data_IF_059159903911
#
_entry.id   IF_059159903911
#
_cell.length_a   1.000
_cell.length_b   1.000
_cell.length_c   1.000
_cell.angle_alpha   90.00
_cell.angle_beta   90.00
_cell.angle_gamma   90.00
#
_symmetry.space_group_name_H-M   'P 1'
#
loop_
_entity.id
_entity.type
_entity.pdbx_description
1 polymer ?
#
# COMPACT_ATOMS: atom_id res chain seq x y z
N UNK A 1 -11.42 -22.68 7.01
CA UNK A 1 -9.60 -22.97 6.66
C UNK A 1 -8.90 -21.41 7.42
N UNK A 2 -8.15 -21.41 8.57
CA UNK A 2 -7.57 -19.97 8.79
C UNK A 2 -7.20 -18.81 7.57
N UNK A 3 -7.34 -17.72 7.25
CA UNK A 3 -6.73 -16.97 6.54
C UNK A 3 -4.99 -17.04 6.53
N UNK A 4 -4.23 -17.52 4.82
CA UNK A 4 -3.18 -17.08 5.34
C UNK A 4 -2.95 -15.76 5.89
N UNK A 5 -1.72 -15.41 6.76
CA UNK A 5 -1.81 -14.32 7.30
C UNK A 5 -0.82 -12.83 6.69
N UNK A 6 -0.45 -13.52 5.41
CA UNK A 6 0.59 -12.47 4.48
C UNK A 6 -0.40 -11.96 3.46
N UNK A 7 -0.11 -10.81 3.27
CA UNK A 7 -0.73 -10.41 1.75
C UNK A 7 0.15 -10.27 0.62
N UNK A 8 -0.36 -11.42 -0.13
CA UNK A 8 0.62 -11.54 -1.53
C UNK A 8 0.61 -11.18 -2.77
N UNK A 9 -0.92 -10.15 -2.66
CA UNK A 9 -1.37 -9.63 -3.31
C UNK A 9 -1.01 -8.09 -3.84
N UNK A 10 -0.90 -7.22 -2.61
CA UNK A 10 -0.40 -6.29 -3.05
C UNK A 10 -1.69 -5.07 -3.76
N UNK A 11 -1.03 -4.12 -4.72
CA UNK A 11 -1.29 -3.48 -5.71
C UNK A 11 -1.95 -4.63 -6.80
N UNK A 12 -1.63 -5.86 -7.15
CA UNK A 12 -1.57 -6.43 -8.32
C UNK A 12 -0.66 -5.59 -9.78
N UNK A 13 -1.38 -6.11 -10.87
CA UNK A 13 -0.98 -5.76 -12.23
C UNK A 13 -1.16 -4.44 -12.38
N UNK A 14 -2.05 -3.62 -11.67
CA UNK A 14 -2.33 -2.15 -12.10
C UNK A 14 -2.06 -1.43 -10.60
N UNK A 15 -0.93 -0.84 -10.54
CA UNK A 15 -0.58 -0.21 -9.06
C UNK A 15 -1.08 1.17 -9.07
N UNK A 16 -1.24 1.84 -8.46
CA UNK A 16 -2.51 3.19 -8.24
C UNK A 16 -1.10 4.16 -9.14
N UNK A 17 -1.78 5.03 -9.65
CA UNK A 17 -0.81 6.26 -9.75
C UNK A 17 -0.81 7.11 -8.58
N UNK A 18 0.46 7.61 -8.34
CA UNK A 18 0.95 8.06 -7.51
C UNK A 18 0.37 9.47 -7.34
N UNK A 19 0.29 9.93 -8.65
CA UNK A 19 0.50 11.51 -8.65
C UNK A 19 1.44 12.33 -7.88
N UNK A 20 2.52 11.91 -8.26
CA UNK A 20 3.40 12.45 -7.25
C UNK A 20 3.50 14.18 -7.52
N UNK A 21 3.85 15.45 -6.56
CA UNK A 21 3.71 16.60 -7.09
C UNK A 21 4.70 17.24 -7.70
N UNK A 22 4.13 18.06 -8.46
CA UNK A 22 4.69 18.29 -9.41
C UNK A 22 4.72 17.87 -11.13
N UNK A 23 4.04 16.46 -10.59
CA UNK A 23 3.90 15.85 -11.72
C UNK A 23 5.49 14.98 -12.05
N UNK A 24 6.19 14.62 -10.76
CA UNK A 24 6.88 13.70 -10.89
C UNK A 24 7.09 12.44 -11.40
N UNK A 25 8.01 11.65 -12.08
CA UNK A 25 7.82 10.47 -12.14
C UNK A 25 8.32 9.13 -11.49
N UNK A 26 9.31 10.27 -10.70
CA UNK A 26 10.05 9.43 -9.34
C UNK A 26 9.94 9.68 -8.24
N UNK A 27 9.78 9.49 -6.67
CA UNK A 27 10.30 9.87 -5.74
C UNK A 27 11.16 9.45 -5.46
N UNK A 28 12.25 10.02 -4.76
CA UNK A 28 13.57 9.53 -4.48
C UNK A 28 14.07 10.04 -2.94
N UNK A 29 13.85 9.34 -1.97
CA UNK A 29 14.06 9.33 -0.90
C UNK A 29 15.77 9.21 -0.51
N UNK A 30 16.45 9.88 0.54
CA UNK A 30 17.63 9.82 0.87
C UNK A 30 17.53 9.44 2.55
N UNK A 31 17.99 8.40 2.89
CA UNK A 31 17.60 7.88 4.24
C UNK A 31 18.98 7.20 4.88
N UNK A 32 18.88 8.58 5.63
CA UNK A 32 20.23 8.54 6.50
C UNK A 32 20.13 7.62 7.82
N UNK A 33 20.42 6.36 8.59
CA UNK A 33 20.30 5.49 9.56
C UNK A 33 21.73 6.57 10.37
N UNK A 34 21.68 6.82 11.41
CA UNK A 34 21.99 7.06 12.44
C UNK A 34 21.82 6.61 14.07
N UNK A 35 22.97 5.31 13.74
CA UNK A 35 23.06 4.43 14.94
C UNK A 35 24.24 4.56 15.36
N UNK A 36 25.06 5.15 15.55
CA UNK A 36 26.91 5.15 16.00
C UNK A 36 26.40 5.86 17.08
N UNK A 37 26.88 4.87 18.67
CA UNK A 37 26.50 5.10 19.76
C UNK A 37 25.05 4.23 20.36
N UNK A 38 24.50 3.72 19.36
CA UNK A 38 23.41 2.86 19.52
C UNK A 38 23.64 1.51 19.55
N UNK A 39 24.72 1.03 19.09
CA UNK A 39 24.88 -0.28 18.78
C UNK A 39 24.88 -0.89 20.44
N UNK A 40 24.96 -2.52 19.60
CA UNK A 40 25.85 -3.37 21.28
C UNK A 40 26.87 -3.23 21.68
N UNK A 41 27.01 -3.15 22.95
CA UNK A 41 28.02 -2.82 23.73
C UNK A 41 27.97 -2.75 25.77
N UNK A 42 29.11 -3.57 25.91
CA UNK A 42 28.91 -3.70 27.47
C UNK A 42 28.83 -2.42 27.76
N UNK A 43 29.64 -1.23 27.38
CA UNK A 43 29.81 0.41 27.91
C UNK A 43 27.98 0.72 27.97
N UNK A 44 26.80 -0.01 27.39
CA UNK A 44 25.35 0.30 27.41
C UNK A 44 24.77 -0.59 27.95
N UNK A 45 25.28 -1.62 28.77
CA UNK A 45 24.75 -2.56 29.79
C UNK A 45 24.54 -4.10 28.82
N UNK A 46 24.61 -4.20 27.35
CA UNK A 46 24.72 -5.52 26.77
C UNK A 46 25.88 -6.15 27.21
N UNK A 47 24.98 -7.66 26.92
CA UNK A 47 25.68 -8.76 27.35
C UNK A 47 26.95 -8.93 26.39
N UNK A 48 27.26 -8.63 25.32
CA UNK A 48 28.28 -8.48 24.27
C UNK A 48 28.55 -7.32 23.40
N UNK A 49 29.91 -7.23 22.75
CA UNK A 49 29.56 -6.53 21.77
C UNK A 49 28.82 -6.17 20.68
N UNK A 50 28.68 -4.99 19.54
CA UNK A 50 28.12 -5.06 18.37
C UNK A 50 28.88 -5.94 17.20
N UNK A 51 28.57 -7.10 16.30
CA UNK A 51 28.75 -7.64 15.42
C UNK A 51 28.23 -7.88 14.19
N UNK A 52 27.09 -6.60 13.99
CA UNK A 52 26.88 -6.64 12.87
C UNK A 52 27.25 -5.16 11.52
N UNK A 53 27.42 -5.46 10.44
CA UNK A 53 26.96 -4.16 9.87
C UNK A 53 28.28 -2.94 10.20
N UNK A 54 29.75 -3.72 9.60
CA UNK A 54 30.67 -2.64 9.45
C UNK A 54 31.90 -3.42 8.93
N UNK A 55 32.81 -3.07 8.72
CA UNK A 55 34.53 -3.54 7.84
C UNK A 55 34.32 -4.62 8.35
N UNK A 56 33.91 -4.79 9.27
CA UNK A 56 35.07 -6.36 9.48
C UNK A 56 33.27 -7.17 9.48
N UNK A 57 33.42 -7.85 8.25
CA UNK A 57 32.74 -8.82 7.77
C UNK A 57 32.84 -10.31 8.10
N UNK A 58 31.67 -10.78 8.81
CA UNK A 58 31.50 -11.94 9.54
C UNK A 58 32.23 -11.78 11.77
N UNK A 59 32.28 -10.79 11.57
CA UNK A 59 32.67 -10.45 13.42
C UNK A 59 32.02 -11.37 13.79
N UNK A 60 32.45 -11.72 15.22
CA UNK A 60 31.69 -12.55 15.97
C UNK A 60 31.77 -11.55 17.15
N UNK A 61 30.30 -11.52 18.13
CA UNK A 61 30.06 -10.80 19.35
C UNK A 61 30.83 -11.05 20.70
N UNK A 62 31.73 -10.12 21.23
CA UNK A 62 32.54 -10.72 22.12
C UNK A 62 31.64 -10.70 23.77
N UNK A 63 31.11 -11.52 24.65
CA UNK A 63 30.88 -11.55 25.40
C UNK A 63 31.20 -10.85 26.56
N UNK A 64 30.61 -10.47 27.22
CA UNK A 64 31.26 -9.67 28.46
C UNK A 64 32.61 -8.53 28.15
N UNK A 65 32.79 -8.17 26.94
CA UNK A 65 33.99 -7.51 26.65
C UNK A 65 33.82 -6.35 25.31
N UNK A 66 34.74 -5.61 26.07
CA UNK A 66 34.07 -4.30 24.56
C UNK A 66 35.34 -4.99 23.23
N UNK A 67 35.01 -4.71 22.33
CA UNK A 67 35.25 -4.59 20.89
C UNK A 67 35.93 -3.62 20.31
N UNK A 68 37.31 -3.06 21.03
CA UNK A 68 37.77 -1.90 20.35
C UNK A 68 38.13 -1.30 18.64
N UNK A 69 38.07 -2.41 17.99
CA UNK A 69 38.19 -2.07 16.38
C UNK A 69 36.36 -1.71 16.29
N UNK A 70 35.83 -2.33 16.59
CA UNK A 70 33.98 -2.15 16.46
C UNK A 70 34.03 -0.88 16.45
N UNK A 71 34.02 -0.64 17.87
CA UNK A 71 33.67 0.44 18.38
C UNK A 71 34.55 1.81 17.45
N UNK A 72 36.00 1.84 16.83
CA UNK A 72 36.07 2.78 16.50
C UNK A 72 35.33 2.97 14.70
N UNK A 73 35.12 2.06 14.53
CA UNK A 73 34.37 2.16 13.05
C UNK A 73 32.92 2.56 13.18
N UNK A 74 32.37 2.54 14.28
CA UNK A 74 31.01 3.46 14.63
C UNK A 74 31.81 4.84 15.40
N UNK A 75 32.61 5.20 15.80
CA UNK A 75 33.09 6.47 16.07
C UNK A 75 33.64 6.93 14.84
N UNK A 76 34.26 5.85 13.59
CA UNK A 76 34.32 7.44 12.55
C UNK A 76 33.26 7.35 12.06
N UNK A 77 32.18 6.87 12.18
CA UNK A 77 30.78 7.53 11.22
C UNK A 77 30.37 8.63 11.96
N UNK A 78 30.27 8.54 13.32
CA UNK A 78 30.07 9.57 14.30
C UNK A 78 30.63 11.26 13.94
N UNK A 79 32.55 10.95 13.49
CA UNK A 79 33.16 11.88 13.76
C UNK A 79 33.61 11.96 12.66
N UNK A 80 33.55 11.38 11.30
CA UNK A 80 34.17 11.94 9.76
C UNK A 80 33.19 11.70 9.04
N UNK A 81 32.53 10.37 8.97
CA UNK A 81 31.55 9.94 8.14
C UNK A 81 30.23 11.27 8.01
N UNK A 82 29.73 11.13 9.03
CA UNK A 82 28.53 12.07 9.08
C UNK A 82 28.64 13.58 8.57
N UNK A 83 29.90 14.07 8.90
CA UNK A 83 30.14 15.34 8.64
C UNK A 83 30.63 15.55 6.92
N UNK A 84 30.94 14.31 6.72
CA UNK A 84 31.03 14.20 5.30
C UNK A 84 29.83 14.09 4.62
N UNK A 85 28.93 13.46 4.73
CA UNK A 85 27.73 13.05 4.16
C UNK A 85 26.74 14.41 4.35
N UNK A 86 26.76 15.16 5.50
CA UNK A 86 26.29 16.21 5.78
C UNK A 86 26.98 17.18 5.09
N UNK A 87 27.88 17.29 4.52
CA UNK A 87 28.51 18.72 3.42
C UNK A 87 27.71 18.21 2.16
N UNK A 88 28.07 17.05 1.74
CA UNK A 88 27.39 16.82 0.82
C UNK A 88 25.83 16.85 0.66
N UNK A 89 25.05 16.59 1.52
CA UNK A 89 23.47 16.18 1.40
C UNK A 89 22.66 17.84 1.93
N UNK A 90 23.35 18.42 2.62
CA UNK A 90 22.19 19.20 3.81
C UNK A 90 21.62 20.27 2.45
N UNK A 91 21.63 20.05 1.72
CA UNK A 91 20.42 20.75 0.11
C UNK A 91 19.76 20.04 0.02
N UNK A 92 19.66 18.86 0.49
CA UNK A 92 18.52 17.79 0.11
C UNK A 92 17.94 17.59 1.28
N UNK A 93 16.20 17.10 0.78
CA UNK A 93 15.75 16.71 1.51
C UNK A 93 16.04 15.34 1.92
N UNK A 94 16.04 15.07 3.55
CA UNK A 94 16.90 14.11 3.96
C UNK A 94 16.03 13.38 4.83
N UNK A 95 15.60 11.93 5.04
CA UNK A 95 15.11 11.46 6.45
C UNK A 95 15.90 10.72 7.23
N UNK A 96 16.47 11.00 8.93
CA UNK A 96 17.73 10.32 9.27
C UNK A 96 16.74 9.42 10.28
N UNK A 97 16.69 7.92 10.01
CA UNK A 97 16.21 7.20 11.32
C UNK A 97 17.31 7.03 12.41
N UNK A 98 17.07 7.62 13.24
CA UNK A 98 18.37 8.24 14.17
C UNK A 98 17.92 6.95 15.53
N UNK A 99 18.64 6.15 15.78
CA UNK A 99 18.40 5.66 17.29
C UNK A 99 18.34 6.03 18.33
N UNK A 100 17.60 6.55 19.08
CA UNK A 100 17.19 7.61 20.22
C UNK A 100 18.67 7.54 21.43
N UNK A 101 19.25 6.50 21.60
CA UNK A 101 20.10 6.83 22.45
C UNK A 101 21.28 7.02 21.92
N UNK A 102 21.57 6.57 20.09
CA UNK A 102 23.07 7.43 19.54
C UNK A 102 22.08 8.87 19.47
N UNK A 103 21.16 9.26 18.96
CA UNK A 103 21.07 10.70 19.13
C UNK A 103 21.06 11.57 20.45
N UNK A 104 21.21 11.14 21.42
CA UNK A 104 21.20 11.83 22.92
C UNK A 104 22.93 11.58 23.21
N UNK A 105 24.07 11.01 22.64
CA UNK A 105 25.25 10.92 22.70
C UNK A 105 25.85 11.80 21.76
N UNK A 106 25.23 12.45 20.85
CA UNK A 106 25.34 13.03 19.25
C UNK A 106 24.28 14.57 18.93
N UNK A 107 24.85 15.93 20.00
CA UNK A 107 23.83 17.00 20.13
C UNK A 107 24.55 17.91 18.97
N UNK A 108 25.62 17.40 18.64
CA UNK A 108 26.30 18.35 17.85
C UNK A 108 25.57 18.07 16.24
N UNK A 109 25.62 17.06 15.69
CA UNK A 109 24.76 16.13 14.68
C UNK A 109 23.50 16.73 14.86
N UNK A 110 23.11 16.04 15.70
CA UNK A 110 21.45 16.70 15.85
C UNK A 110 21.34 17.81 15.22
N UNK A 111 21.78 19.10 16.21
CA UNK A 111 22.09 20.41 15.98
C UNK A 111 22.19 20.41 14.13
N UNK A 112 22.97 19.92 13.70
CA UNK A 112 23.26 20.08 12.26
C UNK A 112 22.34 19.62 11.36
N UNK A 113 21.26 18.05 11.78
CA UNK A 113 19.88 17.83 10.84
C UNK A 113 19.11 18.86 10.81
N UNK A 114 19.23 19.42 12.16
CA UNK A 114 17.80 20.06 12.15
C UNK A 114 18.31 21.85 11.90
N UNK A 115 19.36 22.03 11.45
CA UNK A 115 19.81 23.14 10.62
C UNK A 115 19.66 22.97 9.40
N UNK A 116 19.76 22.04 8.94
CA UNK A 116 20.06 21.51 7.19
C UNK A 116 18.03 21.10 6.77
N UNK A 117 17.35 21.10 8.28
CA UNK A 117 15.39 20.46 7.66
C UNK A 117 15.56 19.39 7.48
N UNK A 118 16.24 18.24 8.14
CA UNK A 118 16.64 17.40 7.81
C UNK A 118 15.15 16.35 8.48
N UNK A 119 14.06 15.58 7.88
CA UNK A 119 13.39 14.81 9.08
C UNK A 119 14.53 13.96 9.93
N UNK A 120 13.75 13.61 11.03
CA UNK A 120 14.49 12.94 11.77
C UNK A 120 13.43 11.81 12.57
N UNK A 121 13.27 10.88 12.21
CA UNK A 121 12.60 9.95 12.18
C UNK A 121 13.11 9.04 13.40
N UNK A 122 12.55 8.29 13.92
CA UNK A 122 12.59 7.04 15.02
C UNK A 122 13.65 5.59 14.53
N UNK A 123 14.49 4.95 14.71
CA UNK A 123 15.33 3.95 14.47
C UNK A 123 15.38 3.24 15.99
N UNK A 124 13.70 3.19 17.35
CA UNK A 124 13.80 2.61 17.78
C UNK A 124 14.74 3.14 19.02
N UNK A 125 15.13 2.33 20.04
CA UNK A 125 15.53 3.24 21.54
C UNK A 125 17.06 2.72 21.25
N UNK A 126 16.87 1.39 21.19
CA UNK A 126 18.98 0.95 21.24
C UNK A 126 18.65 0.19 19.33
N UNK A 127 19.66 0.04 18.89
CA UNK A 127 19.98 -0.79 17.69
C UNK A 127 20.37 -2.48 18.21
N UNK A 128 19.02 -2.95 18.75
CA UNK A 128 19.02 -4.15 18.96
C UNK A 128 17.84 -5.03 17.86
N UNK A 129 17.98 -6.24 18.18
CA UNK A 129 17.00 -7.40 17.70
C UNK A 129 15.87 -7.23 18.28
N UNK A 130 14.87 -7.59 17.76
CA UNK A 130 13.55 -7.60 18.75
C UNK A 130 12.74 -9.14 18.39
N UNK A 131 13.43 -10.04 18.21
CA UNK A 131 12.68 -10.98 17.42
C UNK A 131 12.32 -11.83 18.08
N UNK A 132 12.88 -11.96 19.60
CA UNK A 132 13.14 -12.48 20.92
C UNK A 132 12.23 -12.08 21.77
N UNK A 133 11.84 -10.83 21.90
CA UNK A 133 11.48 -10.06 22.99
C UNK A 133 9.78 -10.02 23.25
N UNK A 134 9.51 -9.70 24.28
CA UNK A 134 8.06 -10.20 24.83
C UNK A 134 7.34 -8.60 23.72
N UNK A 135 6.06 -8.68 23.91
CA UNK A 135 5.17 -7.52 23.20
C UNK A 135 5.76 -6.58 24.48
N UNK A 136 5.09 -6.55 25.38
CA UNK A 136 6.05 -5.29 26.61
C UNK A 136 6.78 -4.84 27.15
N UNK A 137 7.84 -5.78 26.19
CA UNK A 137 9.35 -5.32 26.43
C UNK A 137 9.34 -4.41 25.01
N UNK A 138 9.07 -4.44 24.14
CA UNK A 138 9.15 -3.88 22.90
C UNK A 138 8.35 -2.44 22.86
N UNK A 139 7.11 -2.80 23.50
CA UNK A 139 6.16 -1.35 23.45
C UNK A 139 6.92 -0.74 24.56
N UNK A 140 7.49 -0.98 25.48
CA UNK A 140 8.25 -0.17 26.82
C UNK A 140 9.03 0.41 25.82
N UNK A 141 10.05 -0.25 25.10
CA UNK A 141 11.00 0.59 24.91
C UNK A 141 10.84 1.41 23.74
N UNK A 142 9.76 1.01 23.00
CA UNK A 142 9.23 2.06 21.53
C UNK A 142 8.66 3.02 22.33
N UNK A 143 8.04 3.24 23.97
CA UNK A 143 7.63 4.35 24.37
C UNK A 143 8.95 5.36 25.37
N UNK A 144 10.03 4.41 25.34
CA UNK A 144 11.14 5.42 26.16
C UNK A 144 11.61 5.92 24.52
N UNK A 145 11.60 5.32 23.80
CA UNK A 145 12.13 5.69 22.61
C UNK A 145 11.68 6.95 22.07
N UNK A 146 10.52 7.08 22.08
CA UNK A 146 10.00 8.17 21.47
C UNK A 146 9.58 9.50 22.41
N UNK A 147 10.31 9.27 23.93
CA UNK A 147 10.89 9.88 25.02
C UNK A 147 12.06 10.80 24.84
N UNK A 148 12.77 9.91 24.86
CA UNK A 148 14.72 10.32 24.92
C UNK A 148 14.37 11.20 23.64
N UNK A 149 13.95 10.51 22.08
CA UNK A 149 13.55 11.39 21.07
C UNK A 149 13.19 12.73 21.32
N UNK A 150 11.83 12.81 21.33
CA UNK A 150 11.76 14.05 22.08
C UNK A 150 11.98 14.97 22.67
N UNK A 151 13.17 14.26 23.94
CA UNK A 151 13.92 15.35 24.61
C UNK A 151 15.18 16.29 23.50
N UNK A 152 15.88 15.09 22.97
CA UNK A 152 16.59 15.08 22.81
C UNK A 152 16.89 15.94 20.98
N UNK A 153 15.50 15.82 20.37
CA UNK A 153 15.08 16.66 18.93
C UNK A 153 14.15 17.79 19.18
N UNK A 154 13.27 17.91 20.11
CA UNK A 154 12.49 18.47 20.37
C UNK A 154 11.16 18.37 20.34
N UNK A 155 10.85 17.29 19.38
CA UNK A 155 9.66 17.17 18.96
C UNK A 155 9.62 15.58 18.84
N UNK A 156 8.01 14.70 18.74
CA UNK A 156 8.06 13.62 18.67
C UNK A 156 8.31 13.07 17.43
N UNK A 157 9.10 11.87 17.15
CA UNK A 157 9.57 11.62 16.04
C UNK A 157 7.52 10.87 15.11
N UNK A 158 7.84 11.38 13.96
CA UNK A 158 6.57 11.16 12.78
C UNK A 158 6.84 9.75 12.48
N UNK A 159 8.02 9.24 12.12
CA UNK A 159 8.53 7.78 10.64
C UNK A 159 8.98 7.06 12.54
N UNK A 160 8.55 5.45 11.90
CA UNK A 160 9.05 4.34 12.87
C UNK A 160 9.69 3.79 11.50
N UNK A 161 10.74 3.08 12.08
CA UNK A 161 11.70 2.17 11.62
C UNK A 161 12.81 1.30 12.50
N UNK A 162 12.35 0.19 12.72
CA UNK A 162 13.31 -0.59 13.82
C UNK A 162 14.57 -1.42 13.03
N UNK A 163 14.21 -1.93 11.68
CA UNK A 163 15.52 -2.71 11.23
C UNK A 163 15.38 -3.94 11.36
N UNK A 164 15.54 -4.39 13.11
CA UNK A 164 15.49 -5.36 13.33
C UNK A 164 14.39 -5.76 14.30
N UNK A 165 13.21 -5.95 13.35
CA UNK A 165 11.56 -6.20 14.12
C UNK A 165 11.57 -7.19 14.38
N UNK A 166 10.10 -7.64 15.28
CA UNK A 166 9.33 -8.76 15.92
C UNK A 166 8.81 -8.76 14.74
N UNK A 167 7.63 -9.91 14.71
CA UNK A 167 5.93 -9.55 14.47
C UNK A 167 5.25 -8.92 15.17
N UNK A 168 5.54 -8.15 16.38
CA UNK A 168 4.92 -7.14 16.62
C UNK A 168 4.94 -5.76 16.95
N UNK A 169 6.43 -5.49 15.96
CA UNK A 169 6.60 -4.16 15.72
C UNK A 169 5.34 -3.44 15.01
N UNK A 170 5.08 -3.60 13.87
CA UNK A 170 4.09 -3.15 13.21
C UNK A 170 2.95 -2.13 14.38
N UNK A 171 2.32 -3.75 14.39
CA UNK A 171 1.34 -3.65 14.78
C UNK A 171 1.11 -2.60 16.24
N UNK A 172 2.19 -2.68 17.16
CA UNK A 172 2.66 -2.33 18.23
C UNK A 172 2.20 -0.43 18.07
N UNK A 173 3.11 -0.16 16.78
CA UNK A 173 3.39 1.51 15.85
C UNK A 173 2.01 1.98 16.30
N UNK A 174 1.46 1.02 15.70
CA UNK A 174 -0.20 0.81 14.98
C UNK A 174 -0.79 1.30 16.07
N UNK A 175 -0.89 0.95 17.38
CA UNK A 175 -2.19 0.93 18.18
C UNK A 175 -1.20 2.11 19.05
N UNK A 176 -0.26 2.91 18.86
CA UNK A 176 0.28 3.84 19.94
C UNK A 176 0.16 5.08 18.89
N UNK A 177 -0.79 4.70 17.86
CA UNK A 177 -1.31 6.46 17.07
C UNK A 177 -0.38 7.50 16.56
N UNK A 178 1.04 7.06 17.00
CA UNK A 178 2.01 8.02 17.24
C UNK A 178 2.61 8.35 15.94
N UNK A 179 2.72 7.79 15.20
CA UNK A 179 3.34 7.52 13.50
C UNK A 179 2.71 7.76 12.37
N UNK A 180 2.98 8.92 11.40
CA UNK A 180 2.62 8.78 10.54
C UNK A 180 2.34 7.45 9.37
N UNK A 181 3.74 7.26 9.63
CA UNK A 181 4.44 6.12 8.75
C UNK A 181 5.11 5.40 9.73
N UNK A 182 5.47 3.64 8.81
CA UNK A 182 6.15 2.65 9.51
C UNK A 182 7.26 1.99 8.15
N UNK A 183 7.97 1.73 8.88
CA UNK A 183 8.95 1.36 7.07
C UNK A 183 10.00 0.11 8.10
N UNK A 184 9.09 -0.74 9.04
CA UNK A 184 9.73 -2.23 8.93
C UNK A 184 8.60 -3.11 8.23
N UNK A 185 8.83 -2.85 7.17
CA UNK A 185 8.38 -3.24 5.34
C UNK A 185 9.29 -3.60 4.27
N UNK A 186 9.28 -4.53 3.01
CA UNK A 186 10.03 -4.36 2.18
C UNK A 186 8.99 -4.88 0.96
N UNK A 187 8.32 -4.92 1.33
CA UNK A 187 6.90 -5.67 0.05
C UNK A 187 6.47 -4.80 -0.95
N UNK A 188 6.85 -3.70 -1.26
CA UNK A 188 6.60 -2.85 -2.15
C UNK A 188 7.30 -1.07 -2.88
N UNK A 189 6.98 -1.08 -3.89
CA UNK A 189 7.40 -0.03 -4.52
C UNK A 189 6.80 1.37 -4.25
N UNK A 190 5.42 1.30 -3.52
CA UNK A 190 4.28 2.37 -3.26
C UNK A 190 4.17 2.17 -1.91
N UNK A 191 3.85 2.82 -1.26
CA UNK A 191 3.18 3.16 0.32
C UNK A 191 1.84 2.28 0.46
N UNK A 192 1.52 1.54 1.54
CA UNK A 192 -0.18 0.91 1.44
C UNK A 192 -0.32 0.92 2.92
N UNK A 193 -1.93 1.45 3.18
CA UNK A 193 -2.16 1.01 4.60
C UNK A 193 -2.13 -0.74 4.67
N UNK A 194 -2.08 -1.06 5.93
CA UNK A 194 -2.28 -1.66 6.83
C UNK A 194 -3.47 -2.06 8.21
N UNK A 195 -3.91 -2.76 8.41
CA UNK A 195 -4.91 -2.82 9.43
C UNK A 195 -4.55 -3.31 10.92
N UNK A 196 -4.93 -3.05 11.89
CA UNK A 196 -4.60 -3.66 13.03
C UNK A 196 -5.50 -3.85 14.24
N UNK A 197 -6.97 -4.36 13.65
CA UNK A 197 -8.04 -4.07 14.37
C UNK A 197 -8.60 -2.84 14.31
N UNK A 198 -9.21 -2.06 14.62
CA UNK A 198 -9.44 -0.94 14.78
C UNK A 198 -8.68 0.38 14.96
N UNK A 199 -7.21 0.13 14.17
CA UNK A 199 -6.09 0.89 13.94
C UNK A 199 -5.35 0.52 12.63
N UNK A 200 -5.19 2.15 11.78
CA UNK A 200 -4.92 1.85 10.48
C UNK A 200 -3.72 2.49 10.76
N UNK A 201 -2.90 2.03 9.58
CA UNK A 201 -1.30 2.38 9.47
C UNK A 201 -0.71 2.53 8.08
N UNK A 202 0.10 3.81 7.78
CA UNK A 202 0.28 3.63 6.61
C UNK A 202 1.58 3.12 6.54
N UNK A 203 2.24 2.01 5.75
CA UNK A 203 3.55 1.18 5.53
C UNK A 203 4.48 2.04 4.37
N UNK A 204 5.48 2.47 4.25
CA UNK A 204 6.14 3.05 3.93
C UNK A 204 7.40 2.48 3.42
N UNK A 205 6.87 1.25 2.81
CA UNK A 205 8.14 0.57 2.38
C UNK A 205 10.29 0.99 2.50
N UNK A 206 10.69 0.51 2.85
CA UNK A 206 12.03 0.57 2.38
C UNK A 206 12.91 -0.21 2.07
N UNK A 207 14.63 -0.07 2.19
CA UNK A 207 15.31 -1.01 0.69
C UNK A 207 15.96 -1.38 1.77
N UNK A 208 16.97 -2.86 1.35
CA UNK A 208 17.45 -3.51 1.83
C UNK A 208 19.19 -3.87 0.64
N UNK A 209 18.50 -3.75 -0.75
CA UNK A 209 18.70 -3.73 -1.99
C UNK A 209 19.76 -2.39 -2.33
N UNK A 210 19.01 -1.40 -2.55
CA UNK A 210 19.61 -0.33 -2.92
C UNK A 210 19.79 0.48 -1.27
N UNK A 211 21.24 -0.14 -1.03
CA UNK A 211 21.22 0.37 0.63
C UNK A 211 22.65 -0.17 0.70
N UNK A 212 23.66 0.64 1.04
CA UNK A 212 25.00 0.69 1.48
C UNK A 212 25.43 -0.34 2.74
N UNK A 213 24.52 -0.83 3.17
CA UNK A 213 24.91 -1.98 4.07
C UNK A 213 24.98 -3.35 3.22
N UNK A 214 25.44 -3.52 2.47
CA UNK A 214 25.65 -4.36 1.38
C UNK A 214 27.18 -4.21 1.23
N UNK A 215 27.69 -3.53 1.42
CA UNK A 215 29.06 -3.08 1.44
C UNK A 215 29.62 -3.76 3.01
N UNK A 216 28.71 -4.32 3.71
CA UNK A 216 29.44 -5.02 4.81
C UNK A 216 28.67 -6.43 5.06
N UNK A 217 27.89 -6.99 4.29
CA UNK A 217 27.72 -8.74 3.96
C UNK A 217 28.37 -9.23 3.19
N UNK A 218 27.97 -10.62 3.27
CA UNK A 218 28.81 -11.62 2.22
C UNK A 218 28.14 -11.60 0.24
N UNK A 219 28.49 -11.32 -0.34
CA UNK A 219 28.39 -11.12 -1.78
C UNK A 219 27.62 -9.89 -2.08
N UNK A 220 28.43 -9.07 -0.89
CA UNK A 220 27.57 -7.34 -1.30
C UNK A 220 28.68 -6.52 -2.29
N UNK A 221 28.45 -5.21 -2.06
CA UNK A 221 29.37 -4.67 -3.24
C UNK A 221 30.95 -4.30 -2.81
N UNK A 222 31.73 -5.02 -3.88
CA UNK A 222 32.76 -4.85 -3.34
C UNK A 222 34.07 -3.53 -3.71
N UNK A 223 33.13 -2.33 -4.58
CA UNK A 223 33.65 -1.39 -4.93
C UNK A 223 32.44 0.36 -5.17
N UNK A 224 33.06 1.30 -5.04
CA UNK A 224 31.32 2.15 -5.18
C UNK A 224 31.36 2.24 -6.72
N UNK A 225 31.57 1.76 -7.73
CA UNK A 225 31.15 1.91 -8.87
C UNK A 225 30.01 0.37 -8.89
N UNK A 226 30.37 -0.60 -8.31
CA UNK A 226 28.95 -1.30 -8.10
C UNK A 226 28.22 -1.04 -7.48
N UNK A 227 27.87 -0.37 -6.30
CA UNK A 227 26.96 0.58 -6.07
C UNK A 227 26.24 1.87 -6.50
N UNK A 228 27.21 2.67 -7.44
CA UNK A 228 26.44 3.25 -8.10
C UNK A 228 26.07 3.06 -9.42
N UNK A 229 26.42 1.44 -10.40
CA UNK A 229 25.70 0.95 -11.50
C UNK A 229 24.59 0.29 -10.48
N UNK A 230 24.35 -0.47 -9.76
CA UNK A 230 22.91 -0.83 -9.13
C UNK A 230 21.56 0.42 -8.90
N UNK A 231 22.36 1.56 -8.22
CA UNK A 231 21.35 2.34 -8.04
C UNK A 231 20.98 3.08 -9.54
N UNK A 232 21.97 3.27 -9.87
CA UNK A 232 21.90 3.87 -11.31
C UNK A 232 20.70 2.76 -12.70
N UNK A 233 20.92 1.49 -12.49
CA UNK A 233 20.04 0.64 -13.12
C UNK A 233 18.70 0.44 -12.48
N UNK A 234 18.55 0.46 -10.89
CA UNK A 234 16.75 1.04 -10.27
C UNK A 234 16.44 2.02 -10.81
N UNK A 235 17.26 3.01 -10.55
CA UNK A 235 16.26 4.33 -10.96
C UNK A 235 15.93 4.11 -11.88
N UNK A 236 16.82 3.92 -13.07
CA UNK A 236 16.31 3.95 -14.45
C UNK A 236 15.37 2.49 -14.89
N UNK A 237 14.85 1.99 -14.31
CA UNK A 237 13.96 0.54 -13.98
C UNK A 237 12.62 2.01 -13.45
N UNK A 238 12.28 1.94 -12.28
CA UNK A 238 11.88 2.36 -11.77
C UNK A 238 11.43 4.16 -12.12
N UNK A 239 11.87 4.75 -12.80
CA UNK A 239 11.58 5.82 -13.37
C UNK A 239 11.18 5.68 -14.79
N UNK A 240 11.45 4.92 -15.76
CA UNK A 240 10.78 4.26 -16.85
C UNK A 240 9.39 3.47 -16.65
N UNK A 241 8.96 2.83 -15.42
CA UNK A 241 7.63 2.69 -15.24
C UNK A 241 6.97 3.80 -14.87
N UNK A 242 7.54 4.58 -14.28
CA UNK A 242 6.70 6.14 -13.68
C UNK A 242 5.65 5.88 -12.56
N UNK A 243 5.80 6.87 -11.39
CA UNK A 243 4.65 6.99 -10.23
C UNK A 243 5.45 5.91 -9.26
N UNK A 244 6.71 5.64 -9.51
CA UNK A 244 7.49 4.70 -8.47
C UNK A 244 7.68 5.71 -7.07
N UNK A 245 8.45 5.15 -6.23
CA UNK A 245 9.15 5.41 -5.25
C UNK A 245 10.64 4.56 -5.11
N UNK A 246 11.85 5.66 -5.05
CA UNK A 246 12.94 4.45 -3.90
C UNK A 246 13.76 5.42 -3.51
N UNK A 247 13.97 3.94 -2.25
CA UNK A 247 14.82 4.31 -1.13
C UNK A 247 16.25 4.16 -1.06
N UNK A 248 16.77 4.98 -0.71
CA UNK A 248 18.48 5.01 -0.69
C UNK A 248 19.01 4.25 0.65
N UNK A 249 19.34 3.19 1.27
CA UNK A 249 19.96 3.42 2.92
C UNK A 249 21.08 3.56 3.00
N UNK A 250 21.35 4.54 3.53
CA UNK A 250 22.75 5.31 3.87
C UNK A 250 23.17 5.10 5.02
N UNK A 251 24.16 4.56 5.84
CA UNK A 251 25.17 4.68 7.10
C UNK A 251 26.59 5.65 7.25
N UNK A 252 26.32 6.03 8.16
CA UNK A 252 27.75 7.33 8.34
C UNK A 252 29.07 6.80 8.19
N UNK A 253 29.20 4.96 8.82
CA UNK A 253 30.53 4.50 8.85
C UNK A 253 30.39 3.54 7.70
N UNK A 254 29.57 3.53 6.76
CA UNK A 254 29.49 2.66 5.57
C UNK A 254 29.84 3.66 4.58
N UNK A 255 28.71 4.37 3.89
CA UNK A 255 28.97 5.05 2.47
C UNK A 255 30.22 6.40 3.08
N UNK A 256 29.81 6.73 4.38
CA UNK A 256 30.40 8.17 4.67
C UNK A 256 31.81 7.88 4.64
N UNK A 257 32.95 6.48 3.96
CA UNK A 257 34.18 6.37 3.92
C UNK A 257 34.26 7.00 2.03
N UNK A 258 35.12 7.77 2.30
CA UNK A 258 35.41 8.62 1.14
C UNK A 258 35.42 8.05 -0.52
N UNK A 259 35.99 7.12 -0.09
CA UNK A 259 35.68 6.03 -2.15
C UNK A 259 33.97 6.28 -2.00
N UNK A 260 33.47 5.40 -1.61
CA UNK A 260 32.29 4.86 -1.49
C UNK A 260 31.07 6.48 -1.67
N UNK A 261 31.65 7.79 -1.26
CA UNK A 261 30.94 8.72 -0.52
C UNK A 261 31.16 9.19 -2.08
N UNK A 262 32.03 9.70 -3.29
CA UNK A 262 32.05 9.26 -4.28
C UNK A 262 31.32 8.91 -5.58
N UNK A 263 30.94 7.55 -5.19
CA UNK A 263 30.05 7.09 -6.16
C UNK A 263 28.23 7.34 -6.04
N UNK A 264 28.27 7.49 -4.45
CA UNK A 264 26.82 8.07 -3.98
C UNK A 264 26.92 9.26 -4.69
N UNK A 265 27.98 10.40 -4.57
CA UNK A 265 27.96 11.83 -5.29
C UNK A 265 27.28 11.43 -6.78
N UNK A 266 27.80 10.69 -7.62
CA UNK A 266 27.88 10.70 -9.38
C UNK A 266 26.64 9.88 -9.15
N UNK A 267 25.15 9.29 -8.19
CA UNK A 267 24.52 8.46 -8.40
C UNK A 267 23.33 10.11 -8.19
N UNK A 268 23.41 10.63 -7.21
CA UNK A 268 22.75 11.86 -7.01
C UNK A 268 22.83 12.84 -7.86
N UNK A 269 23.98 13.18 -8.58
CA UNK A 269 24.22 13.94 -9.78
C UNK A 269 23.43 13.53 -11.33
N UNK A 270 23.60 12.43 -11.07
CA UNK A 270 22.99 11.43 -12.55
C UNK A 270 21.31 11.61 -12.15
N UNK A 271 20.77 11.65 -10.69
CA UNK A 271 19.52 11.64 -10.76
C UNK A 271 19.01 12.70 -10.78
N UNK A 272 19.70 13.49 -10.15
CA UNK A 272 19.32 15.02 -10.47
C UNK A 272 19.46 15.73 -11.49
N UNK A 273 19.66 14.89 -13.37
CA UNK A 273 20.07 15.64 -13.84
C UNK A 273 18.73 14.89 -14.76
N UNK A 274 17.86 14.17 -14.49
CA UNK A 274 16.72 13.96 -15.05
C UNK A 274 15.77 14.92 -14.57
N UNK A 275 14.42 15.03 -15.50
CA UNK A 275 13.62 15.49 -15.40
C UNK A 275 12.21 14.79 -14.41
N UNK A 276 11.29 15.17 -13.84
CA UNK A 276 10.32 14.81 -12.96
C UNK A 276 10.93 14.15 -11.68
N UNK A 277 12.04 14.28 -11.67
CA UNK A 277 12.71 13.45 -9.88
C UNK A 277 12.58 14.34 -9.25
N UNK A 278 11.46 13.80 -7.56
CA UNK A 278 11.33 14.71 -6.82
C UNK A 278 11.76 14.08 -5.42
N UNK A 279 13.17 14.27 -5.07
CA UNK A 279 13.21 14.43 -4.06
C UNK A 279 12.87 14.27 -2.66
N UNK A 280 12.48 14.23 -1.81
CA UNK A 280 11.41 13.92 -0.75
C UNK A 280 11.96 13.19 0.30
N UNK A 281 11.31 13.96 1.60
CA UNK A 281 11.37 12.73 3.13
C UNK A 281 10.65 12.19 2.72
N UNK A 282 10.44 10.87 3.70
CA UNK A 282 9.59 9.67 3.94
C UNK A 282 8.43 10.77 4.58
N UNK A 283 8.24 11.75 5.52
CA UNK A 283 7.45 12.10 5.92
C UNK A 283 6.27 13.19 4.27
N UNK A 284 7.48 13.56 4.08
CA UNK A 284 6.37 14.07 2.73
C UNK A 284 5.60 13.39 2.06
N UNK A 285 6.77 12.54 1.70
CA UNK A 285 5.73 10.96 0.81
C UNK A 285 4.56 10.59 1.34
N UNK A 286 4.50 9.97 2.85
CA UNK A 286 3.40 9.95 3.48
C UNK A 286 2.51 10.77 4.25
N UNK A 287 2.27 11.98 4.07
CA UNK A 287 1.54 13.20 4.18
C UNK A 287 0.99 13.30 2.62
N UNK A 288 1.27 12.90 1.00
CA UNK A 288 1.13 13.27 -0.19
C UNK A 288 0.37 12.09 -0.62
N UNK A 289 1.19 11.01 0.14
CA UNK A 289 0.05 9.58 -0.04
C UNK A 289 -1.29 9.61 1.18
N UNK A 290 -1.07 9.95 1.87
CA UNK A 290 -2.53 9.79 2.93
C UNK A 290 -3.42 11.20 2.16
N UNK A 291 -3.10 12.28 2.04
CA UNK A 291 -3.96 12.61 1.08
C UNK A 291 -4.54 11.97 -0.29
N UNK A 292 -3.51 11.79 -0.92
CA UNK A 292 -4.02 11.29 -2.73
C UNK A 292 -5.08 9.64 -2.50
N UNK A 293 -4.34 9.39 -1.47
CA UNK A 293 -4.90 7.64 -1.55
C UNK A 293 -5.62 7.23 0.07
N UNK A 294 -6.06 7.94 0.70
CA UNK A 294 -6.24 7.85 2.14
C UNK A 294 -6.93 6.72 2.24
N UNK A 295 -6.90 6.01 3.51
CA UNK A 295 -7.26 4.28 3.64
C UNK A 295 -8.53 4.34 3.83
N UNK A 296 -9.22 3.77 2.88
CA UNK A 296 -10.29 3.62 3.13
C UNK A 296 -10.65 2.03 3.37
N UNK A 297 -11.22 1.79 5.02
CA UNK A 297 -11.37 0.52 5.91
C UNK A 297 -12.40 -0.24 4.76
N UNK A 298 -12.11 -1.29 4.74
CA UNK A 298 -13.13 -2.27 4.00
C UNK A 298 -13.60 -2.78 4.87
N UNK A 299 -15.18 -2.83 5.41
CA UNK A 299 -15.89 -2.82 6.36
C UNK A 299 -15.93 -4.88 6.03
N UNK A 300 -15.53 -5.53 6.69
CA UNK A 300 -15.27 -7.24 6.18
C UNK A 300 -17.05 -7.85 6.03
N UNK A 301 -17.25 -8.47 5.24
CA UNK A 301 -18.70 -8.87 5.30
C UNK A 301 -19.05 -9.76 6.09
N UNK A 302 -17.83 -10.73 6.13
CA UNK A 302 -18.16 -11.87 7.95
C UNK A 302 -18.13 -11.03 8.93
N UNK A 303 -17.40 -9.97 9.22
CA UNK A 303 -17.76 -9.39 10.57
C UNK A 303 -18.96 -9.03 10.64
N UNK A 304 -19.45 -8.11 9.79
CA UNK A 304 -20.60 -7.19 9.94
C UNK A 304 -22.22 -7.61 10.30
N UNK A 305 -23.25 -6.69 11.47
CA UNK A 305 -23.93 -7.19 11.41
C UNK A 305 -25.05 -6.85 10.70
N UNK A 306 -26.07 -7.73 11.07
CA UNK A 306 -27.19 -7.59 10.13
C UNK A 306 -27.41 -6.44 9.31
N UNK A 307 -28.03 -5.97 10.04
CA UNK A 307 -28.46 -4.28 9.16
C UNK A 307 -27.48 -3.23 8.36
N UNK A 308 -25.91 -3.65 8.66
CA UNK A 308 -24.80 -2.85 8.24
C UNK A 308 -24.74 -4.08 6.85
N UNK A 309 -24.94 -4.97 7.01
CA UNK A 309 -24.46 -5.81 5.72
C UNK A 309 -25.51 -5.51 4.83
N UNK A 310 -26.88 -5.44 5.27
CA UNK A 310 -27.97 -5.52 4.47
C UNK A 310 -27.41 -3.74 3.43
N UNK A 311 -27.65 -2.95 4.48
CA UNK A 311 -27.04 -1.41 4.10
C UNK A 311 -26.05 -1.60 2.80
N UNK A 312 -25.40 -1.97 3.42
CA UNK A 312 -24.05 -2.00 2.74
C UNK A 312 -23.81 -3.75 1.12
N UNK A 313 -24.69 -3.90 1.01
CA UNK A 313 -25.09 -4.95 -0.07
C UNK A 313 -26.50 -5.46 -0.57
N UNK A 314 -27.58 -4.90 0.13
CA UNK A 314 -28.71 -5.11 -0.25
C UNK A 314 -28.93 -4.84 -1.66
N UNK A 315 -28.14 -3.82 -2.23
CA UNK A 315 -28.76 -3.33 -3.73
C UNK A 315 -27.32 -3.80 -4.64
N UNK A 316 -26.55 -4.83 -4.21
CA UNK A 316 -25.89 -5.51 -5.16
C UNK A 316 -26.73 -6.55 -6.54
N UNK A 317 -27.76 -7.29 -5.61
CA UNK A 317 -28.88 -7.18 -6.41
C UNK A 317 -30.17 -5.77 -6.99
N UNK A 318 -30.28 -5.92 -7.64
CA UNK A 318 -31.77 -4.58 -8.00
C UNK A 318 -32.48 -4.56 -7.45
N UNK A 319 -33.07 -3.76 -6.47
CA UNK A 319 -33.84 -3.77 -5.80
C UNK A 319 -34.70 -5.22 -4.86
N UNK A 320 -33.76 -6.27 -4.53
CA UNK A 320 -33.20 -6.85 -3.78
C UNK A 320 -32.85 -7.78 -2.66
N UNK A 321 -32.80 -6.62 -1.79
CA UNK A 321 -32.19 -6.98 -0.29
C UNK A 321 -32.81 -8.06 0.18
N UNK A 322 -33.37 -8.75 -0.28
CA UNK A 322 -33.74 -10.10 0.32
C UNK A 322 -32.43 -11.26 0.50
N UNK A 323 -31.84 -10.87 -1.19
CA UNK A 323 -30.43 -11.78 -1.24
C UNK A 323 -29.46 -11.64 -0.22
N UNK A 324 -28.94 -10.47 -0.28
CA UNK A 324 -28.10 -10.15 0.89
C UNK A 324 -28.98 -10.49 2.05
N UNK A 325 -30.15 -10.55 2.62
CA UNK A 325 -30.60 -11.18 3.84
C UNK A 325 -30.16 -12.03 4.10
N UNK A 326 -30.31 -13.07 2.85
CA UNK A 326 -30.60 -14.35 2.93
C UNK A 326 -29.04 -15.42 3.11
N UNK A 327 -28.49 -13.97 2.14
CA UNK A 327 -26.19 -14.78 2.17
C UNK A 327 -25.81 -14.26 3.64
N UNK A 328 -26.53 -13.53 4.01
CA UNK A 328 -25.84 -12.84 5.80
C UNK A 328 -25.91 -14.14 7.11
N UNK A 329 -27.37 -14.88 6.38
CA UNK A 329 -27.83 -16.29 7.77
C UNK A 329 -26.60 -17.18 6.85
N UNK A 330 -25.75 -17.23 5.94
CA UNK A 330 -25.14 -18.33 5.62
C UNK A 330 -23.81 -18.57 6.45
N UNK A 331 -23.80 -17.89 7.78
CA UNK A 331 -22.55 -17.55 8.75
C UNK A 331 -21.39 -17.17 7.38
N UNK A 332 -20.94 -16.38 7.21
CA UNK A 332 -19.96 -15.93 6.26
C UNK A 332 -18.66 -15.46 7.19
N UNK A 333 -17.94 -16.54 6.60
CA UNK A 333 -15.99 -16.62 6.97
C UNK A 333 -14.97 -15.58 6.38
N UNK A 334 -14.04 -15.79 6.39
CA UNK A 334 -13.01 -14.89 6.28
C UNK A 334 -12.48 -14.86 4.34
N UNK A 335 -13.25 -16.23 3.49
CA UNK A 335 -13.09 -16.07 2.68
C UNK A 335 -14.09 -15.54 1.70
N UNK A 336 -15.48 -14.41 2.36
CA UNK A 336 -16.48 -14.22 1.81
C UNK A 336 -16.30 -12.75 1.76
N UNK A 337 -14.83 -12.25 2.45
CA UNK A 337 -14.70 -10.65 2.02
C UNK A 337 -13.90 -10.02 1.15
N UNK A 338 -13.97 -11.04 0.27
CA UNK A 338 -13.59 -10.96 -1.08
C UNK A 338 -14.67 -10.74 -2.01
N UNK A 339 -14.36 -9.94 -3.30
CA UNK A 339 -15.28 -9.71 -4.00
C UNK A 339 -16.13 -11.19 -4.76
N UNK A 340 -15.23 -11.95 -4.86
CA UNK A 340 -15.24 -13.66 -5.64
C UNK A 340 -15.78 -14.35 -4.24
N UNK A 341 -15.65 -14.19 -3.24
CA UNK A 341 -16.54 -15.04 -2.52
C UNK A 341 -17.55 -14.89 -1.96
N UNK A 342 -18.10 -13.44 -1.53
CA UNK A 342 -19.10 -12.73 -1.85
C UNK A 342 -19.78 -13.00 -2.67
N UNK A 343 -19.79 -12.66 -3.99
CA UNK A 343 -20.24 -13.08 -5.24
C UNK A 343 -20.72 -14.61 -5.27
N UNK A 344 -20.18 -15.22 -4.88
CA UNK A 344 -20.40 -16.85 -5.12
C UNK A 344 -21.42 -16.83 -3.74
N UNK A 345 -21.18 -16.71 -2.89
CA UNK A 345 -22.72 -16.60 -1.29
C UNK A 345 -24.21 -15.98 -2.05
N UNK A 346 -23.90 -14.80 -2.47
CA UNK A 346 -25.03 -14.15 -2.92
C UNK A 346 -25.49 -15.29 -3.99
N UNK A 347 -24.80 -15.26 -5.30
CA UNK A 347 -25.22 -15.91 -6.78
C UNK A 347 -25.77 -17.48 -6.27
N UNK A 348 -25.58 -18.16 -5.03
CA UNK A 348 -25.98 -19.28 -4.01
C UNK A 348 -27.25 -18.84 -3.66
N UNK A 349 -27.48 -18.23 -3.43
CA UNK A 349 -29.11 -17.70 -2.50
C UNK A 349 -29.90 -17.38 -3.77
N UNK A 350 -29.29 -16.99 -4.78
CA UNK A 350 -30.04 -16.25 -5.81
C UNK A 350 -30.55 -17.80 -6.57
N UNK A 351 -29.84 -18.50 -6.72
CA UNK A 351 -30.01 -19.43 -7.84
C UNK A 351 -30.99 -20.53 -6.83
N UNK A 352 -30.62 -20.63 -5.90
CA UNK A 352 -31.78 -21.59 -4.89
C UNK A 352 -32.79 -21.16 -4.50
N UNK A 353 -33.30 -19.68 -5.24
CA UNK A 353 -34.83 -19.10 -5.20
C UNK A 353 -35.74 -19.64 -6.05
N UNK A 354 -36.82 -19.83 -5.78
CA UNK A 354 -37.90 -20.22 -6.56
C UNK A 354 -38.03 -19.39 -7.88
N UNK A 355 -38.56 -19.40 -9.22
CA UNK A 355 -38.87 -19.32 -10.12
C UNK A 355 -39.51 -17.34 -10.19
N UNK A 356 -40.55 -17.35 -9.02
CA UNK A 356 -40.95 -16.52 -9.50
C UNK A 356 -40.51 -15.07 -8.89
N UNK A 357 -39.24 -15.67 -7.55
CA UNK A 357 -38.67 -14.74 -6.76
C UNK A 357 -37.18 -14.31 -7.54
N UNK A 358 -36.81 -15.35 -8.73
CA UNK A 358 -35.71 -15.13 -9.81
C UNK A 358 -36.32 -13.82 -10.58
N UNK A 359 -37.88 -14.46 -11.14
CA UNK A 359 -38.22 -13.37 -12.01
C UNK A 359 -38.51 -12.07 -11.33
N UNK A 360 -39.12 -12.18 -10.21
CA UNK A 360 -38.91 -10.60 -9.29
C UNK A 360 -37.77 -9.62 -9.52
N UNK A 361 -36.61 -10.40 -9.37
CA UNK A 361 -35.18 -9.74 -9.27
C UNK A 361 -35.31 -9.43 -10.87
N UNK A 362 -35.45 -10.24 -11.93
CA UNK A 362 -35.09 -9.58 -13.36
C UNK A 362 -36.39 -8.47 -13.69
N UNK A 363 -37.49 -8.58 -13.22
CA UNK A 363 -38.34 -7.57 -13.10
C UNK A 363 -38.47 -6.09 -12.68
N UNK A 364 -37.71 -6.57 -11.69
CA UNK A 364 -36.71 -4.91 -10.88
C UNK A 364 -35.83 -4.42 -11.54
N UNK A 365 -34.92 -5.03 -12.30
CA UNK A 365 -34.11 -4.50 -13.15
C UNK A 365 -34.62 -3.31 -13.87
N UNK A 366 -34.37 -1.78 -14.07
CA UNK A 366 -34.39 -0.98 -14.87
C UNK A 366 -34.11 -1.30 -16.09
N UNK A 367 -35.36 -1.05 -17.43
CA UNK A 367 -34.90 -1.15 -18.47
C UNK A 367 -33.69 -0.57 -19.15
N UNK A 368 -32.75 -1.09 -20.19
CA UNK A 368 -31.64 -0.20 -20.72
C UNK A 368 -32.41 0.71 -21.22
N UNK A 369 -33.47 0.80 -21.92
CA UNK A 369 -33.76 2.37 -22.58
C UNK A 369 -34.41 2.72 -21.38
N UNK A 370 -35.52 2.80 -20.43
CA UNK A 370 -35.54 3.21 -19.24
C UNK A 370 -34.77 4.21 -18.56
N UNK A 371 -33.10 3.21 -18.52
CA UNK A 371 -32.15 4.02 -17.81
C UNK A 371 -31.66 5.26 -18.82
N UNK A 372 -31.47 4.87 -20.26
CA UNK A 372 -31.25 6.10 -21.16
C UNK A 372 -32.50 7.10 -21.19
N UNK A 373 -33.56 7.14 -20.32
CA UNK A 373 -34.81 8.22 -20.66
C UNK A 373 -34.62 8.82 -18.93
N UNK A 374 -34.07 8.08 -17.81
CA UNK A 374 -34.02 8.05 -16.50
C UNK A 374 -32.90 8.98 -15.90
N UNK A 375 -31.74 9.48 -16.90
CA UNK A 375 -30.13 9.84 -16.89
C UNK A 375 -30.11 11.18 -15.71
N UNK A 376 -31.32 11.21 -15.02
CA UNK A 376 -31.43 12.54 -14.10
C UNK A 376 -31.37 11.68 -12.53
N UNK A 377 -31.77 10.54 -12.48
CA UNK A 377 -32.75 9.63 -11.60
C UNK A 377 -31.74 8.62 -10.93
N UNK A 378 -30.75 7.73 -11.80
CA UNK A 378 -29.57 7.09 -11.93
C UNK A 378 -28.37 7.58 -10.23
N UNK A 379 -28.11 5.67 -9.90
CA UNK A 379 -27.25 5.89 -8.76
C UNK A 379 -25.74 5.89 -9.34
N UNK A 380 -24.88 6.50 -8.49
CA UNK A 380 -23.45 6.49 -8.93
C UNK A 380 -22.61 5.39 -9.65
N UNK A 381 -23.40 3.96 -9.19
CA UNK A 381 -22.81 3.09 -10.30
C UNK A 381 -22.84 2.80 -11.31
N UNK A 382 -24.83 3.20 -11.28
CA UNK A 382 -25.29 3.05 -12.56
C UNK A 382 -24.68 4.01 -13.92
N UNK A 383 -24.56 5.02 -13.10
CA UNK A 383 -24.03 6.52 -14.07
C UNK A 383 -22.33 5.96 -14.94
N UNK A 384 -21.14 5.19 -13.93
CA UNK A 384 -20.07 5.21 -14.43
C UNK A 384 -20.09 3.77 -15.21
N UNK A 385 -21.29 2.76 -15.37
CA UNK A 385 -21.63 1.50 -16.24
C UNK A 385 -21.91 2.03 -17.69
N UNK A 386 -22.72 3.27 -17.55
CA UNK A 386 -23.46 3.28 -18.73
C UNK A 386 -21.91 4.30 -19.75
N UNK A 387 -20.96 5.39 -19.34
CA UNK A 387 -19.84 5.94 -20.18
C UNK A 387 -18.97 4.93 -20.59
N UNK A 388 -19.12 3.39 -19.55
CA UNK A 388 -17.86 2.75 -20.01
C UNK A 388 -18.62 1.95 -21.59
N UNK A 389 -19.80 2.21 -21.98
CA UNK A 389 -20.25 1.56 -22.86
C UNK A 389 -20.57 2.69 -24.20
N UNK A 390 -20.21 3.58 -24.02
CA UNK A 390 -20.98 5.26 -24.75
C UNK A 390 -22.46 5.02 -25.24
N UNK A 391 -23.04 4.33 -24.51
CA UNK A 391 -24.71 4.54 -24.32
C UNK A 391 -25.45 6.36 -23.88
N UNK A 392 -24.03 6.83 -23.71
CA UNK A 392 -24.31 8.45 -23.52
C UNK A 392 -24.31 9.50 -24.69
N UNK A 393 -24.03 8.46 -25.58
CA UNK A 393 -23.41 9.20 -27.08
C UNK A 393 -24.74 8.90 -27.97
N UNK A 394 -25.39 8.03 -27.57
CA UNK A 394 -26.57 7.57 -28.14
C UNK A 394 -27.09 9.09 -29.53
N UNK A 395 -27.12 8.71 -30.68
CA UNK A 395 -28.36 9.75 -31.63
C UNK A 395 -30.16 9.28 -31.25
N UNK A 396 -30.76 10.16 -31.47
CA UNK A 396 -32.09 10.00 -31.17
C UNK A 396 -32.18 9.23 -32.40
N UNK A 397 -31.99 8.67 -33.32
CA UNK A 397 -32.67 7.51 -33.97
C UNK A 397 -32.04 6.03 -33.39
N UNK A 398 -30.74 6.41 -32.81
CA UNK A 398 -30.48 4.91 -31.91
C UNK A 398 -31.39 4.66 -30.65
N UNK A 399 -31.42 5.80 -29.71
CA UNK A 399 -32.63 5.81 -28.54
C UNK A 399 -33.79 5.24 -28.75
N UNK A 400 -34.37 5.43 -30.06
CA UNK A 400 -35.52 4.93 -30.63
C UNK A 400 -35.46 3.87 -30.93
N UNK A 401 -34.61 3.00 -32.02
CA UNK A 401 -34.24 1.65 -32.20
C UNK A 401 -34.22 1.19 -30.83
N UNK A 402 -33.34 1.12 -29.52
CA UNK A 402 -33.17 0.96 -28.25
C UNK A 402 -34.44 0.31 -27.87
N UNK A 403 -35.09 1.95 -27.64
CA UNK A 403 -36.75 1.46 -27.10
C UNK A 403 -37.75 0.62 -27.59
N UNK A 404 -37.66 0.66 -29.17
CA UNK A 404 -38.60 -0.48 -29.91
C UNK A 404 -38.09 -1.55 -29.61
N UNK A 405 -36.95 -1.99 -29.74
CA UNK A 405 -36.08 -3.40 -29.36
C UNK A 405 -36.52 -4.10 -28.24
N UNK A 406 -36.26 -3.22 -27.32
CA UNK A 406 -36.85 -3.89 -25.34
C UNK A 406 -37.83 -3.91 -25.19
N UNK A 407 -39.01 -3.05 -25.53
CA UNK A 407 -40.38 -2.98 -25.73
C UNK A 407 -40.95 -4.66 -27.02
N UNK A 408 -40.56 -4.45 -27.44
CA UNK A 408 -40.49 -6.03 -28.49
C UNK A 408 -40.22 -6.76 -27.15
N UNK A 409 -39.13 -7.10 -26.95
CA UNK A 409 -38.28 -8.39 -25.95
C UNK A 409 -39.07 -8.12 -24.53
N UNK A 410 -40.19 -6.97 -23.73
CA UNK A 410 -40.79 -7.41 -22.68
C UNK A 410 -41.74 -7.94 -23.29
N UNK A 411 -42.20 -7.57 -24.13
CA UNK A 411 -43.60 -8.36 -24.79
C UNK A 411 -43.88 -9.61 -25.08
N UNK A 412 -42.07 -10.49 -25.48
CA UNK A 412 -41.87 -11.44 -25.92
C UNK A 412 -41.78 -12.46 -23.90
N UNK A 413 -40.56 -11.75 -23.60
CA UNK A 413 -40.00 -12.91 -22.43
C UNK A 413 -40.90 -12.38 -20.82
N UNK A 414 -41.43 -11.03 -20.77
CA UNK A 414 -42.54 -10.50 -19.62
C UNK A 414 -41.66 -9.99 -18.68
N UNK A 415 -39.96 -9.50 -19.50
CA UNK A 415 -39.09 -8.87 -17.64
C UNK A 415 -38.10 -7.96 -19.03
N UNK A 416 -37.61 -7.06 -18.38
CA UNK A 416 -36.26 -5.88 -19.44
C UNK A 416 -35.42 -6.69 -20.02
N UNK A 417 -34.87 -6.54 -21.04
CA UNK A 417 -33.26 -6.87 -21.31
C UNK A 417 -32.66 -6.52 -20.20
N UNK A 418 -31.42 -7.61 -19.98
CA UNK A 418 -30.87 -7.46 -19.05
C UNK A 418 -29.13 -7.78 -19.81
N UNK A 419 -28.02 -6.83 -19.42
CA UNK A 419 -27.02 -7.31 -20.34
C UNK A 419 -25.97 -6.30 -19.18
N UNK A 420 -25.00 -6.87 -18.49
CA UNK A 420 -23.38 -6.54 -18.16
C UNK A 420 -22.82 -5.73 -18.56
N UNK A 421 -23.51 -4.25 -19.34
CA UNK A 421 -22.59 -3.34 -19.43
C UNK A 421 -21.15 -3.22 -20.33
N UNK A 422 -20.78 -3.12 -18.79
CA UNK A 422 -19.31 -3.45 -18.89
C UNK A 422 -18.19 -4.26 -19.51
N UNK A 423 -19.03 -5.33 -19.72
CA UNK A 423 -18.59 -5.96 -21.14
C UNK A 423 -18.61 -5.84 -22.59
N UNK A 424 -19.37 -4.96 -22.77
CA UNK A 424 -20.15 -4.53 -23.74
C UNK A 424 -19.77 -3.27 -24.70
N UNK A 425 -20.16 -3.14 -25.85
CA UNK A 425 -20.02 -1.93 -27.20
C UNK A 425 -21.28 -1.51 -27.11
N UNK A 426 -21.62 -0.69 -27.92
CA UNK A 426 -23.29 0.01 -28.43
C UNK A 426 -23.27 -1.48 -29.22
N UNK A 427 -22.60 -1.73 -30.42
CA UNK A 427 -22.89 -2.73 -31.07
C UNK A 427 -23.14 -3.63 -30.88
N UNK A 428 -22.43 -4.49 -29.62
CA UNK A 428 -22.10 -5.58 -29.06
C UNK A 428 -23.35 -5.49 -28.70
N UNK A 429 -24.38 -4.97 -27.89
CA UNK A 429 -25.48 -4.55 -27.09
C UNK A 429 -26.73 -5.10 -28.03
N UNK A 430 -26.75 -4.29 -29.38
CA UNK A 430 -27.39 -4.12 -30.58
C UNK A 430 -27.53 -5.85 -31.03
N UNK A 431 -26.43 -6.07 -31.19
CA UNK A 431 -26.18 -7.32 -31.77
C UNK A 431 -26.80 -8.66 -30.98
N UNK A 432 -26.26 -8.74 -29.19
CA UNK A 432 -27.01 -9.44 -28.36
C UNK A 432 -28.27 -9.46 -28.14
N UNK A 433 -29.24 -8.47 -28.39
CA UNK A 433 -31.14 -8.01 -28.57
C UNK A 433 -30.88 -8.98 -29.87
N UNK A 434 -30.89 -8.60 -31.13
CA UNK A 434 -31.00 -9.77 -32.06
C UNK A 434 -30.94 -10.97 -31.91
N UNK A 435 -29.58 -11.22 -31.53
CA UNK A 435 -29.88 -12.80 -31.35
C UNK A 435 -30.87 -13.05 -29.76
N UNK A 436 -30.83 -12.59 -29.01
CA UNK A 436 -31.59 -13.40 -27.72
C UNK A 436 -33.33 -13.22 -28.15
N UNK A 437 -33.62 -12.24 -28.76
CA UNK A 437 -34.86 -12.37 -29.36
C UNK A 437 -35.32 -13.72 -29.77
N UNK A 438 -34.36 -14.28 -30.48
CA UNK A 438 -34.99 -15.70 -30.81
C UNK A 438 -35.04 -16.80 -29.67
N UNK A 439 -34.18 -16.50 -29.08
CA UNK A 439 -34.56 -17.17 -27.75
C UNK A 439 -35.84 -18.22 -27.20
N UNK A 440 -35.88 -19.40 -26.88
CA UNK A 440 -36.76 -19.43 -26.04
C UNK A 440 -37.25 -19.34 -24.72
N UNK A 441 -38.61 -18.79 -24.44
CA UNK A 441 -38.51 -18.42 -22.48
C UNK A 441 -37.59 -18.83 -21.88
N UNK A 442 -37.17 -20.34 -21.77
CA UNK A 442 -36.20 -20.66 -20.45
C UNK A 442 -34.95 -20.50 -20.93
N UNK A 443 -34.64 -20.82 -22.29
CA UNK A 443 -32.95 -20.16 -22.35
C UNK A 443 -32.72 -18.48 -22.16
N UNK A 444 -33.69 -17.44 -21.87
CA UNK A 444 -33.62 -16.46 -21.78
C UNK A 444 -33.61 -15.90 -20.80
N UNK A 445 -34.34 -16.54 -20.08
CA UNK A 445 -34.21 -16.57 -18.46
C UNK A 445 -33.45 -16.60 -17.72
N UNK A 446 -32.70 -18.04 -18.16
CA UNK A 446 -31.57 -18.94 -17.69
C UNK A 446 -30.28 -17.73 -17.79
N UNK A 447 -30.58 -17.26 -19.44
CA UNK A 447 -29.70 -16.06 -19.32
C UNK A 447 -29.39 -14.44 -19.21
N UNK A 448 -30.59 -14.31 -18.76
CA UNK A 448 -31.04 -13.22 -17.74
C UNK A 448 -30.38 -13.18 -16.65
N UNK A 449 -30.66 -14.45 -16.08
CA UNK A 449 -30.09 -14.63 -14.40
C UNK A 449 -28.53 -14.31 -14.68
N UNK A 450 -27.94 -14.96 -15.68
CA UNK A 450 -26.57 -14.99 -15.71
C UNK A 450 -25.72 -13.74 -15.93
N UNK A 451 -26.43 -12.71 -16.49
CA UNK A 451 -26.22 -10.90 -16.78
C UNK A 451 -26.54 -10.56 -15.55
N UNK A 452 -27.48 -11.00 -14.67
CA UNK A 452 -27.68 -10.45 -13.38
C UNK A 452 -26.43 -10.82 -12.46
N UNK A 453 -25.91 -12.12 -12.43
CA UNK A 453 -24.89 -12.45 -11.75
C UNK A 453 -23.74 -11.73 -11.88
N UNK A 454 -23.33 -11.67 -13.50
CA UNK A 454 -22.51 -10.47 -13.97
C UNK A 454 -22.43 -9.50 -12.87
N UNK A 455 -23.40 -8.52 -13.42
CA UNK A 455 -23.66 -7.24 -12.78
C UNK A 455 -23.08 -7.42 -11.36
N UNK A 456 -23.83 -7.90 -10.75
CA UNK A 456 -23.87 -7.91 -9.21
C UNK A 456 -22.10 -8.11 -8.64
N UNK A 457 -20.96 -9.14 -9.81
CA UNK A 457 -19.53 -9.42 -9.98
C UNK A 457 -19.49 -8.30 -9.78
N UNK A 458 -19.23 -7.06 -10.86
CA UNK A 458 -18.93 -6.07 -11.01
C UNK A 458 -18.88 -4.91 -10.08
N UNK A 459 -20.01 -4.83 -9.16
CA UNK A 459 -20.78 -4.15 -8.46
C UNK A 459 -19.71 -4.65 -6.68
N UNK A 460 -19.92 -5.81 -6.64
CA UNK A 460 -18.94 -6.20 -5.64
C UNK A 460 -17.49 -6.22 -6.19
N UNK A 461 -17.11 -6.25 -6.98
CA UNK A 461 -15.23 -5.56 -7.85
C UNK A 461 -15.22 -3.70 -6.61
N UNK A 462 -15.83 -3.66 -7.61
CA UNK A 462 -15.83 -2.04 -7.00
C UNK A 462 -16.18 -1.91 -4.95
N UNK A 463 -16.44 -2.69 -4.57
CA UNK A 463 -16.76 -2.59 -3.26
C UNK A 463 -15.30 -3.08 -2.23
N UNK A 464 -15.06 -4.43 -2.99
CA UNK A 464 -14.17 -5.30 -2.03
C UNK A 464 -13.43 -5.52 -3.15
N UNK A 465 -12.00 -6.38 -2.23
CA UNK A 465 -10.34 -6.41 -3.01
C UNK A 465 -11.01 -7.94 -3.65
N UNK A 466 -10.38 -8.43 -4.55
CA UNK A 466 -10.18 -9.63 -5.56
C UNK A 466 -10.33 -10.91 -4.89
#
# INVERSE_FOLDING_TARGET
MKRYPRDMSGYGPTPPEANWPGGARIAMQLVLNYEEGGENSVLHGDAASEAFLSEIIGATAWEGQRHWNMESIYEYGARAGFWRLHRMLQHFPVTVFGVATALARAPEQVSAMKSAGWEIASHGLKWIDYKDASPDTEANDMAEAIRLHTEVVGAKPRGWYTGRCSENTVRLAAESKQFKYVSDNYADDLPYWTEFGENDQLILPYTLDANDMRFATLQGFNSGDQFYSYLKDSFDVLYAEGGRMMSIGLHCRLIGRPGRTAALQRFIDYANSHDGVWFATREEIADHWSATHPHKRITRPSSMIREDFIAAYGEIFEHSPWVAERAHRLELGPMHDTATGLHNALCRVFRSAGADKRLGVLAAHPDLAGKLAAARRLTASSTSEQASAGLDELTDAERVNFTDLNNAYVAKHGFPFIIAVRDHTKDSILKAFGERMNNDYSEELDEACRQVERIAEFRLRDLLPR
#
